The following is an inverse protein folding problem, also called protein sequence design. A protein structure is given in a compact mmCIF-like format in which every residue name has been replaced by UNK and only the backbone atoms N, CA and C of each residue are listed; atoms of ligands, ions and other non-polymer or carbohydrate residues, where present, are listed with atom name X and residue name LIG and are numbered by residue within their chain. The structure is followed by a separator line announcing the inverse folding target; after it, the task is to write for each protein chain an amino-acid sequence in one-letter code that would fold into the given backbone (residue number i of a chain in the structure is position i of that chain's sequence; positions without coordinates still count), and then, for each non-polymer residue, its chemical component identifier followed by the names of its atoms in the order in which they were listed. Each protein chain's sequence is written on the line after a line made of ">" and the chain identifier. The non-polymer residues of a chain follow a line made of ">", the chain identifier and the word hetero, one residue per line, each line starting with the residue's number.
data_IF_561558285675
#
_entry.id   IF_561558285675
#
_cell.length_a   1.000
_cell.length_b   1.000
_cell.length_c   1.000
_cell.angle_alpha   90.00
_cell.angle_beta   90.00
_cell.angle_gamma   90.00
#
_symmetry.space_group_name_H-M   'P 1'
#
loop_
_entity.id
_entity.type
_entity.pdbx_description
1 polymer ?
#
# COMPACT_ATOMS: atom_id res chain seq x y z
N UNK A 1 16.72 15.98 -17.31
CA UNK A 1 17.97 16.91 -16.94
C UNK A 1 17.85 18.44 -16.71
N UNK A 2 18.42 18.48 -15.68
CA UNK A 2 18.52 20.36 -15.46
C UNK A 2 16.88 20.85 -14.68
N UNK A 3 16.63 20.66 -13.59
CA UNK A 3 17.29 22.71 -12.88
C UNK A 3 16.89 23.67 -13.48
N UNK A 4 16.77 24.71 -12.59
CA UNK A 4 16.20 24.94 -11.35
C UNK A 4 15.06 26.16 -11.08
N UNK A 5 14.95 25.90 -9.41
CA UNK A 5 14.29 27.28 -9.19
C UNK A 5 14.86 28.34 -9.01
N UNK A 6 13.72 29.69 -9.17
CA UNK A 6 14.22 30.82 -8.59
C UNK A 6 12.98 31.59 -7.90
N UNK A 7 12.84 32.08 -6.39
CA UNK A 7 12.12 32.37 -6.15
C UNK A 7 12.46 34.18 -6.19
N UNK A 8 10.61 34.68 -6.63
CA UNK A 8 10.36 35.74 -6.38
C UNK A 8 9.93 36.51 -5.31
N UNK A 9 10.50 37.35 -4.48
CA UNK A 9 10.26 38.02 -3.39
C UNK A 9 9.48 38.86 -3.67
N UNK A 10 8.62 39.65 -3.23
CA UNK A 10 7.61 40.46 -3.12
C UNK A 10 7.09 41.06 -1.87
N UNK A 11 7.72 42.37 -1.09
CA UNK A 11 6.64 42.54 0.52
C UNK A 11 5.54 42.91 0.65
N UNK A 12 4.80 42.67 1.35
CA UNK A 12 4.02 43.34 2.06
C UNK A 12 4.29 44.49 2.67
N UNK A 13 3.08 45.67 1.73
CA UNK A 13 3.19 47.27 1.47
C UNK A 13 2.67 47.72 3.61
N UNK A 14 3.22 49.00 4.36
CA UNK A 14 2.77 49.16 5.18
C UNK A 14 1.09 50.00 4.79
N UNK A 15 0.58 49.90 5.93
CA UNK A 15 -0.73 51.03 5.62
C UNK A 15 -1.33 51.48 6.79
N UNK A 16 -0.87 51.92 8.07
CA UNK A 16 -1.83 52.17 9.26
C UNK A 16 -2.79 53.29 9.33
N UNK A 17 -3.48 53.30 9.64
CA UNK A 17 -5.17 53.70 8.77
C UNK A 17 -4.60 55.01 10.83
N UNK A 18 -4.73 56.22 10.42
CA UNK A 18 -4.57 57.20 11.76
C UNK A 18 -5.72 58.30 11.83
N UNK A 19 -6.49 57.82 12.86
CA UNK A 19 -7.37 59.09 13.40
C UNK A 19 -6.85 59.26 14.82
N UNK A 20 -5.79 60.43 14.97
CA UNK A 20 -6.09 61.72 15.47
C UNK A 20 -6.88 62.13 16.81
N UNK A 21 -6.26 62.67 17.52
CA UNK A 21 -6.62 63.05 18.83
C UNK A 21 -7.63 63.99 18.75
N UNK A 22 -7.74 64.49 20.30
CA UNK A 22 -8.44 65.85 20.10
C UNK A 22 -7.31 66.37 21.74
N UNK A 23 -7.21 67.59 21.77
CA UNK A 23 -6.36 68.40 22.74
C UNK A 23 -6.28 68.08 24.35
N UNK A 24 -5.84 68.55 25.26
CA UNK A 24 -4.52 69.51 25.17
C UNK A 24 -3.72 68.99 26.88
N UNK A 25 -3.05 69.67 26.75
CA UNK A 25 -1.82 71.02 26.40
C UNK A 25 -0.10 70.94 27.44
N UNK A 26 0.36 71.77 27.28
CA UNK A 26 1.30 72.10 27.85
C UNK A 26 1.73 71.15 29.01
N UNK A 27 3.18 70.79 29.66
CA UNK A 27 4.63 71.07 29.26
C UNK A 27 4.43 71.94 30.90
N UNK A 28 5.14 70.91 31.34
CA UNK A 28 6.17 71.83 32.47
C UNK A 28 6.21 71.52 34.27
N UNK A 29 7.69 70.98 34.75
CA UNK A 29 8.04 71.59 36.11
C UNK A 29 7.97 69.79 36.64
N UNK A 30 9.30 69.10 37.11
CA UNK A 30 9.14 68.27 37.96
C UNK A 30 9.31 68.87 39.24
N UNK A 31 8.36 68.34 40.20
CA UNK A 31 9.35 68.00 42.13
C UNK A 31 9.28 66.36 42.06
N UNK A 32 10.54 66.22 42.38
CA UNK A 32 10.80 64.83 43.76
C UNK A 32 9.76 64.38 44.45
N UNK A 33 8.92 63.60 44.02
CA UNK A 33 8.34 62.51 44.95
C UNK A 33 8.21 60.99 44.44
N UNK A 34 8.25 60.49 45.33
CA UNK A 34 8.26 59.16 45.44
C UNK A 34 7.47 58.35 44.76
N UNK A 35 7.94 57.62 43.77
CA UNK A 35 6.93 56.16 42.98
C UNK A 35 6.47 56.10 43.63
N UNK A 36 5.42 55.40 44.76
CA UNK A 36 4.55 54.92 45.28
C UNK A 36 4.19 54.24 44.32
N UNK A 37 4.33 53.21 43.97
CA UNK A 37 3.99 52.22 43.54
C UNK A 37 2.51 51.36 43.14
N UNK A 38 2.31 51.28 42.17
CA UNK A 38 0.62 51.12 41.68
C UNK A 38 -0.15 49.92 43.31
N UNK A 39 -1.32 50.60 43.94
CA UNK A 39 -1.99 50.12 45.32
C UNK A 39 -2.88 49.59 44.24
N UNK A 40 -2.38 47.38 44.01
CA UNK A 40 -3.16 46.53 44.22
C UNK A 40 -3.95 46.60 45.37
N UNK A 41 -5.46 46.35 45.07
CA UNK A 41 -6.05 46.33 47.04
C UNK A 41 -5.34 45.30 47.73
N UNK A 42 -5.28 45.84 49.22
CA UNK A 42 -4.70 45.26 50.19
C UNK A 42 -6.02 44.28 50.24
N UNK A 43 -6.71 44.09 50.32
CA UNK A 43 -7.75 42.91 50.33
C UNK A 43 -7.03 41.42 49.74
N UNK A 44 -7.08 42.00 47.75
CA UNK A 44 -7.23 41.36 47.13
C UNK A 44 -5.70 40.03 47.25
N UNK A 45 -4.58 41.76 47.93
CA UNK A 45 -2.83 40.40 47.90
C UNK A 45 -3.04 39.86 49.49
N UNK A 46 -3.79 40.15 50.40
CA UNK A 46 -3.89 38.99 52.15
C UNK A 46 -4.58 38.25 51.42
N UNK A 47 -5.71 37.93 50.50
CA UNK A 47 -6.00 37.11 49.77
C UNK A 47 -5.31 35.68 49.18
N UNK A 48 -4.61 36.65 48.70
CA UNK A 48 -3.42 35.86 47.71
C UNK A 48 -1.95 35.34 48.44
N UNK A 49 -1.97 35.92 49.52
CA UNK A 49 -1.32 35.12 51.02
C UNK A 49 -1.49 33.86 51.67
N UNK A 50 -2.93 34.27 52.35
CA UNK A 50 -3.66 33.15 52.85
C UNK A 50 -3.93 31.65 52.21
N UNK A 51 -4.33 32.03 50.47
CA UNK A 51 -4.20 30.69 49.80
C UNK A 51 -3.24 29.96 49.26
N UNK A 52 -1.78 30.11 49.81
CA UNK A 52 -0.69 29.65 49.85
C UNK A 52 -0.68 28.42 50.51
N UNK A 53 -1.19 28.75 52.21
CA UNK A 53 -1.39 28.15 52.51
C UNK A 53 -2.10 26.78 52.88
N UNK A 54 -1.56 25.33 53.13
CA UNK A 54 -1.82 24.50 52.75
C UNK A 54 -3.57 24.20 53.47
N UNK A 55 -4.50 23.22 53.25
CA UNK A 55 -5.43 22.93 54.21
C UNK A 55 -7.01 24.15 53.05
N UNK A 56 -8.24 23.23 52.89
CA UNK A 56 -9.42 23.43 52.46
C UNK A 56 -10.06 24.51 53.29
N UNK A 57 -10.01 24.56 54.49
CA UNK A 57 -10.43 25.77 55.13
C UNK A 57 -9.73 26.98 55.48
N UNK A 58 -11.18 27.85 55.59
CA UNK A 58 -10.42 29.30 55.70
C UNK A 58 -9.65 28.99 57.46
N UNK A 59 -10.45 28.36 58.51
CA UNK A 59 -9.83 28.63 59.71
C UNK A 59 -8.55 27.74 59.80
N UNK A 60 -8.30 26.91 58.89
CA UNK A 60 -7.34 26.28 59.04
C UNK A 60 -6.01 27.10 58.43
N UNK A 61 -6.00 27.76 57.26
CA UNK A 61 -5.14 28.58 56.79
C UNK A 61 -4.95 29.72 57.69
N UNK A 62 -5.81 30.76 58.22
CA UNK A 62 -5.70 31.82 59.06
C UNK A 62 -5.11 31.21 60.59
N UNK A 63 -5.57 30.05 60.84
CA UNK A 63 -4.90 29.21 62.22
C UNK A 63 -3.46 28.88 62.05
N UNK A 64 -2.94 28.20 60.74
CA UNK A 64 -1.53 28.85 60.94
C UNK A 64 -1.07 29.86 60.59
N UNK A 65 -1.30 30.72 60.32
CA UNK A 65 -0.37 32.22 60.17
C UNK A 65 -0.76 32.67 61.60
N UNK A 66 -2.07 32.26 62.59
CA UNK A 66 -1.98 32.83 63.54
C UNK A 66 -0.94 31.76 64.74
N UNK A 67 -1.10 30.72 64.46
CA UNK A 67 -0.06 29.78 64.94
C UNK A 67 1.21 30.01 64.48
N UNK A 68 2.06 30.23 63.61
CA UNK A 68 3.25 30.47 63.57
C UNK A 68 3.45 31.60 64.28
N UNK A 69 2.88 32.84 64.03
CA UNK A 69 2.94 34.51 64.47
C UNK A 69 2.76 34.35 66.62
N UNK A 70 1.92 33.81 66.75
CA UNK A 70 1.65 33.54 67.83
C UNK A 70 3.06 32.68 68.64
N UNK A 71 3.53 31.86 67.99
CA UNK A 71 4.53 30.88 68.19
C UNK A 71 6.04 31.83 68.07
N UNK A 72 6.21 32.60 67.36
CA UNK A 72 7.50 33.35 67.23
C UNK A 72 7.14 34.76 68.07
N UNK A 73 5.95 35.19 68.43
CA UNK A 73 5.61 36.40 69.61
C UNK A 73 6.08 35.41 70.80
N UNK A 74 5.32 34.41 70.87
CA UNK A 74 6.23 33.59 72.58
C UNK A 74 7.50 33.30 72.25
N UNK A 75 7.82 32.72 71.49
CA UNK A 75 9.42 32.71 71.48
C UNK A 75 10.77 34.01 71.84
N UNK A 76 10.32 34.99 71.03
CA UNK A 76 10.56 36.02 71.45
C UNK A 76 10.20 36.24 72.87
N UNK A 77 8.46 36.59 73.45
CA UNK A 77 8.38 37.21 74.76
C UNK A 77 9.06 36.00 75.41
N UNK A 78 9.90 35.17 75.57
CA UNK A 78 10.18 33.83 76.46
C UNK A 78 11.73 34.05 76.55
N UNK A 79 12.14 34.79 75.52
CA UNK A 79 13.88 34.88 74.92
C UNK A 79 14.44 33.38 75.18
N UNK A 80 13.64 32.59 74.61
CA UNK A 80 13.87 31.12 73.81
C UNK A 80 14.35 31.03 72.81
N UNK A 81 14.24 32.62 72.11
CA UNK A 81 15.36 32.74 70.97
C UNK A 81 16.00 33.99 71.73
N UNK A 82 17.32 33.82 71.14
CA UNK A 82 18.21 35.15 71.45
C UNK A 82 18.87 35.37 70.55
N UNK A 83 18.57 36.32 70.38
CA UNK A 83 19.49 37.62 68.86
C UNK A 83 20.89 38.12 69.20
N UNK A 84 21.68 36.45 68.51
CA UNK A 84 23.34 36.75 68.62
C UNK A 84 23.45 36.95 67.41
N UNK A 85 24.78 36.80 66.99
CA UNK A 85 25.44 36.92 65.55
C UNK A 85 25.00 36.09 64.55
N UNK A 86 24.87 34.76 64.95
CA UNK A 86 24.33 33.57 64.27
C UNK A 86 23.09 34.08 63.60
N UNK A 87 22.15 34.89 63.80
CA UNK A 87 20.80 35.33 63.20
C UNK A 87 21.35 35.71 62.39
N UNK A 88 21.70 36.72 62.31
CA UNK A 88 22.43 37.27 60.48
C UNK A 88 23.17 36.35 60.01
N UNK A 89 23.61 35.17 60.20
CA UNK A 89 24.55 34.15 59.14
C UNK A 89 22.61 33.42 58.79
N UNK A 90 21.87 32.93 60.04
CA UNK A 90 20.51 32.31 59.32
C UNK A 90 20.43 33.44 58.57
N UNK A 91 19.96 34.38 58.88
CA UNK A 91 18.92 35.11 58.04
C UNK A 91 19.48 35.28 56.31
N UNK A 92 20.84 35.33 56.22
CA UNK A 92 21.61 35.38 54.97
C UNK A 92 21.41 34.08 54.41
N UNK A 93 21.51 32.68 55.28
CA UNK A 93 21.60 31.22 54.62
C UNK A 93 20.29 31.38 54.07
N UNK A 94 19.33 31.69 54.75
CA UNK A 94 17.68 31.61 54.36
C UNK A 94 17.22 32.45 52.95
N UNK A 95 18.05 33.57 52.88
CA UNK A 95 17.83 34.51 51.90
C UNK A 95 18.47 33.84 50.72
N UNK A 96 19.91 33.31 50.40
CA UNK A 96 20.53 32.50 49.14
C UNK A 96 19.78 31.24 49.21
N UNK A 97 19.10 30.53 50.09
CA UNK A 97 17.97 29.23 50.32
C UNK A 97 16.84 29.61 49.47
N UNK A 98 16.60 30.82 49.47
CA UNK A 98 15.07 31.08 48.61
C UNK A 98 15.24 31.91 47.28
N UNK A 99 16.41 32.46 47.30
CA UNK A 99 17.23 32.95 45.88
C UNK A 99 17.44 31.50 44.85
N UNK A 100 17.99 30.64 45.52
CA UNK A 100 18.52 29.42 44.74
C UNK A 100 17.26 28.82 44.65
N UNK A 101 16.27 27.96 45.41
CA UNK A 101 14.87 27.80 45.34
C UNK A 101 14.40 28.20 44.28
N UNK A 102 14.31 29.51 43.84
CA UNK A 102 13.55 30.33 42.80
C UNK A 102 14.08 30.37 41.43
N UNK A 103 15.44 29.86 41.13
CA UNK A 103 16.51 30.00 40.24
C UNK A 103 16.53 28.17 39.89
N UNK A 104 16.66 27.61 40.80
CA UNK A 104 17.04 25.62 40.09
C UNK A 104 15.76 24.99 40.76
N UNK A 105 14.24 25.57 40.63
CA UNK A 105 13.09 24.60 40.86
C UNK A 105 12.45 24.02 39.48
N UNK A 106 12.58 25.52 38.74
CA UNK A 106 12.09 25.46 37.38
C UNK A 106 12.81 24.33 36.60
N UNK A 107 14.12 24.80 36.06
CA UNK A 107 15.12 23.64 35.27
C UNK A 107 14.96 22.04 36.07
N UNK A 108 14.61 22.07 37.43
CA UNK A 108 14.39 20.66 37.74
C UNK A 108 13.33 20.02 37.55
N UNK A 109 12.22 20.58 37.59
CA UNK A 109 10.71 20.39 37.22
C UNK A 109 10.98 19.74 35.70
N UNK A 110 11.15 20.64 34.99
CA UNK A 110 11.38 20.38 33.27
C UNK A 110 12.35 18.96 33.26
N UNK A 111 13.49 19.11 34.05
CA UNK A 111 14.24 17.85 33.47
C UNK A 111 13.70 16.48 34.31
N UNK A 112 12.85 16.43 35.14
CA UNK A 112 12.34 15.38 36.17
C UNK A 112 11.20 15.02 34.70
N UNK A 113 10.37 16.04 34.30
CA UNK A 113 9.40 15.50 33.30
C UNK A 113 9.52 15.42 31.84
N UNK A 114 10.96 15.63 31.52
CA UNK A 114 11.44 14.87 30.43
C UNK A 114 12.21 14.11 30.55
N UNK A 115 12.62 13.28 31.71
CA UNK A 115 13.20 11.85 32.12
C UNK A 115 11.94 11.29 31.69
N UNK A 116 10.87 11.29 32.74
CA UNK A 116 9.70 11.18 32.65
C UNK A 116 8.74 10.62 31.48
N UNK A 117 8.76 11.47 30.53
CA UNK A 117 8.71 11.19 29.32
C UNK A 117 9.44 10.44 28.49
N UNK A 118 10.66 10.52 28.15
CA UNK A 118 11.57 9.59 27.69
C UNK A 118 11.68 8.49 27.83
N UNK A 119 11.54 8.25 29.48
CA UNK A 119 11.33 6.56 30.06
C UNK A 119 10.38 5.97 29.35
N UNK A 120 9.00 6.90 29.09
CA UNK A 120 7.59 6.52 29.39
C UNK A 120 7.26 6.06 27.19
N UNK A 121 8.29 6.65 26.58
CA UNK A 121 8.32 6.82 25.32
C UNK A 121 9.07 5.18 24.82
N UNK A 122 10.83 5.50 25.41
CA UNK A 122 11.27 4.02 25.38
C UNK A 122 10.09 2.73 25.67
N UNK A 123 9.51 2.65 26.80
CA UNK A 123 8.37 1.43 27.27
C UNK A 123 7.28 1.80 25.88
N UNK A 124 6.86 2.78 25.41
CA UNK A 124 5.88 2.55 24.49
C UNK A 124 6.36 2.24 23.03
N UNK A 125 7.36 2.22 22.72
CA UNK A 125 8.13 2.18 21.60
C UNK A 125 8.68 1.02 21.77
N UNK A 126 9.25 0.11 22.43
CA UNK A 126 9.42 -1.10 22.23
C UNK A 126 8.41 -1.87 22.46
N UNK A 127 7.13 -1.72 22.97
CA UNK A 127 6.26 -2.62 22.63
C UNK A 127 5.51 -2.25 21.51
N UNK A 128 5.29 -1.40 20.98
CA UNK A 128 4.86 -1.54 19.68
C UNK A 128 5.61 -2.06 18.42
N UNK A 129 7.29 -1.64 18.64
CA UNK A 129 7.77 -2.50 17.74
C UNK A 129 7.88 -4.06 18.03
N UNK A 130 8.29 -4.52 19.52
CA UNK A 130 7.70 -5.86 19.40
C UNK A 130 5.98 -6.71 18.84
N UNK A 131 5.42 -5.65 19.22
CA UNK A 131 3.72 -6.22 18.56
C UNK A 131 4.39 -6.24 16.68
N UNK A 132 4.74 -4.91 16.47
CA UNK A 132 4.90 -5.09 14.78
C UNK A 132 5.66 -6.53 14.76
N UNK A 133 7.19 -6.43 15.08
CA UNK A 133 7.78 -8.08 14.82
C UNK A 133 6.87 -9.25 15.24
N UNK A 134 6.30 -9.18 15.89
CA UNK A 134 4.97 -10.52 16.02
C UNK A 134 3.70 -10.65 14.82
N UNK A 135 3.06 -9.49 14.52
CA UNK A 135 2.50 -9.33 13.48
C UNK A 135 3.18 -9.72 12.23
N UNK A 136 3.76 -9.14 12.11
CA UNK A 136 5.05 -9.04 10.76
C UNK A 136 5.74 -10.86 10.93
N UNK A 137 5.49 -11.41 11.68
CA UNK A 137 5.42 -13.27 12.24
C UNK A 137 4.34 -13.85 11.65
N UNK A 138 3.00 -13.44 11.85
CA UNK A 138 1.76 -13.62 11.68
C UNK A 138 1.93 -13.98 10.50
N UNK A 139 2.05 -12.48 9.60
CA UNK A 139 1.89 -12.59 8.25
C UNK A 139 2.43 -13.68 7.57
N UNK A 140 3.75 -13.23 7.95
CA UNK A 140 5.05 -14.41 7.50
C UNK A 140 4.12 -15.77 7.82
N UNK A 141 3.70 -16.52 8.68
CA UNK A 141 3.38 -17.79 8.89
C UNK A 141 2.28 -17.88 8.33
N UNK A 142 1.29 -16.82 8.21
CA UNK A 142 -0.03 -16.90 7.58
C UNK A 142 0.09 -17.33 6.17
N UNK A 143 0.82 -17.27 5.02
CA UNK A 143 1.32 -17.45 3.60
C UNK A 143 1.59 -19.10 3.51
N UNK A 144 1.90 -19.65 5.10
CA UNK A 144 2.74 -20.98 5.07
C UNK A 144 1.40 -21.61 5.45
N UNK A 145 0.06 -21.15 5.75
CA UNK A 145 -1.28 -21.88 5.75
C UNK A 145 -1.58 -22.46 4.66
N UNK A 146 -1.36 -21.92 3.63
CA UNK A 146 -2.03 -22.31 2.43
C UNK A 146 -1.39 -23.56 1.60
N UNK A 147 0.12 -23.60 1.69
CA UNK A 147 1.22 -24.94 1.51
C UNK A 147 0.06 -26.18 1.57
N UNK A 148 -0.35 -26.27 2.73
CA UNK A 148 -1.08 -27.76 2.75
C UNK A 148 -2.18 -28.70 1.87
N UNK A 149 -3.14 -27.22 1.58
CA UNK A 149 -4.01 -27.27 0.07
C UNK A 149 -3.59 -27.11 -0.78
N UNK A 150 -2.94 -26.53 -0.98
CA UNK A 150 -1.86 -26.17 -2.57
C UNK A 150 -1.26 -27.46 -2.97
N UNK A 151 -0.61 -28.19 -1.75
CA UNK A 151 0.07 -29.54 -1.98
C UNK A 151 -0.46 -30.71 -2.28
N UNK A 152 -1.65 -30.88 -1.30
CA UNK A 152 -2.84 -31.32 -1.94
C UNK A 152 -3.77 -31.39 -3.34
N UNK A 153 -3.65 -29.94 -3.74
CA UNK A 153 -4.14 -29.85 -4.94
C UNK A 153 -3.02 -30.65 -6.09
N UNK A 154 -1.90 -30.19 -6.30
CA UNK A 154 -1.18 -30.44 -6.86
C UNK A 154 -0.72 -32.44 -6.73
N UNK A 155 -1.02 -32.82 -5.84
CA UNK A 155 -1.08 -34.33 -6.02
C UNK A 155 -2.45 -34.74 -7.01
N UNK A 156 -3.35 -33.82 -6.60
CA UNK A 156 -4.60 -34.14 -7.14
C UNK A 156 -4.63 -34.32 -8.87
N UNK A 157 -4.08 -32.79 -9.13
CA UNK A 157 -3.50 -32.68 -10.32
C UNK A 157 -2.72 -33.92 -11.45
N UNK A 158 -2.23 -34.44 -10.56
CA UNK A 158 -0.61 -35.37 -10.83
C UNK A 158 -1.72 -36.77 -11.01
N UNK A 159 -2.31 -37.07 -9.98
CA UNK A 159 -3.52 -37.95 -10.28
C UNK A 159 -4.64 -38.23 -11.62
N UNK A 160 -5.24 -36.97 -11.56
CA UNK A 160 -6.16 -36.98 -13.15
C UNK A 160 -5.03 -36.34 -13.98
N UNK A 161 -4.10 -36.13 -14.17
CA UNK A 161 -3.21 -36.35 -15.50
C UNK A 161 -2.56 -37.59 -15.31
N UNK A 162 -2.54 -38.08 -14.60
CA UNK A 162 -2.29 -39.60 -15.04
C UNK A 162 -3.46 -40.28 -15.55
N UNK A 163 -4.04 -40.28 -15.58
CA UNK A 163 -5.78 -41.09 -15.73
C UNK A 163 -6.15 -40.48 -17.17
N UNK A 164 -5.92 -39.24 -17.44
CA UNK A 164 -6.17 -38.60 -18.78
C UNK A 164 -4.88 -39.31 -20.08
N UNK A 165 -3.74 -39.37 -19.20
CA UNK A 165 -2.62 -40.16 -19.99
C UNK A 165 -3.37 -41.38 -20.34
N UNK A 166 -3.61 -42.26 -19.72
CA UNK A 166 -4.21 -43.06 -19.68
C UNK A 166 -5.16 -43.30 -20.96
N UNK A 167 -6.58 -42.77 -20.88
CA UNK A 167 -7.19 -42.20 -21.82
C UNK A 167 -7.02 -42.13 -23.30
N UNK A 168 -6.15 -41.20 -23.39
CA UNK A 168 -4.94 -40.59 -24.06
C UNK A 168 -4.70 -41.45 -24.63
N UNK A 169 -3.56 -42.62 -24.06
CA UNK A 169 -3.22 -43.50 -24.69
C UNK A 169 -3.70 -44.84 -25.50
N UNK A 170 -4.47 -45.30 -24.66
CA UNK A 170 -6.11 -46.10 -25.13
C UNK A 170 -6.63 -45.12 -26.47
N UNK A 171 -7.05 -44.16 -26.93
CA UNK A 171 -7.70 -43.50 -27.88
C UNK A 171 -6.28 -43.18 -28.86
N UNK A 172 -5.28 -43.47 -28.69
CA UNK A 172 -4.44 -43.53 -29.68
C UNK A 172 -3.65 -44.58 -30.32
N UNK A 173 -4.00 -45.79 -29.29
CA UNK A 173 -3.88 -47.01 -29.88
C UNK A 173 -5.35 -47.55 -31.12
N UNK A 174 -6.08 -46.70 -30.45
CA UNK A 174 -7.70 -47.46 -31.34
C UNK A 174 -7.42 -46.42 -33.02
N UNK A 175 -6.79 -45.31 -32.51
CA UNK A 175 -6.71 -44.32 -33.49
C UNK A 175 -5.53 -45.19 -34.45
N UNK A 176 -4.01 -45.63 -34.31
CA UNK A 176 -3.62 -45.96 -34.85
C UNK A 176 -4.18 -47.55 -35.47
N UNK A 177 -4.93 -48.33 -35.32
CA UNK A 177 -5.54 -49.62 -35.59
C UNK A 177 -6.35 -49.20 -36.61
N UNK A 178 -6.72 -47.94 -37.00
CA UNK A 178 -8.14 -47.81 -37.46
C UNK A 178 -7.31 -46.95 -38.82
N UNK A 179 -6.57 -46.21 -38.37
CA UNK A 179 -5.33 -45.59 -39.59
C UNK A 179 -4.74 -47.01 -40.70
N UNK A 180 -4.24 -48.10 -39.75
CA UNK A 180 -3.58 -49.43 -39.94
C UNK A 180 -4.55 -50.09 -41.30
N UNK A 181 -5.54 -50.29 -40.92
CA UNK A 181 -7.02 -50.50 -41.46
C UNK A 181 -7.41 -49.83 -42.82
N UNK A 182 -7.55 -48.53 -42.27
CA UNK A 182 -7.85 -47.51 -43.55
C UNK A 182 -6.71 -47.35 -44.64
N UNK A 183 -5.75 -47.86 -44.34
CA UNK A 183 -4.47 -47.78 -45.43
C UNK A 183 -4.54 -49.30 -46.00
N UNK A 184 -4.66 -50.53 -45.30
CA UNK A 184 -4.98 -51.56 -46.11
C UNK A 184 -5.98 -51.33 -46.95
N UNK A 185 -6.92 -50.78 -46.36
CA UNK A 185 -8.17 -50.89 -47.62
C UNK A 185 -8.20 -49.83 -48.59
N UNK A 186 -7.42 -48.40 -48.45
CA UNK A 186 -6.82 -47.72 -49.00
C UNK A 186 -6.20 -48.41 -50.54
N UNK A 187 -5.11 -49.38 -49.79
CA UNK A 187 -4.16 -49.68 -50.70
C UNK A 187 -5.09 -50.94 -51.90
N UNK A 188 -6.81 -52.11 -51.05
CA UNK A 188 -7.11 -52.61 -51.94
C UNK A 188 -8.03 -51.52 -52.84
N UNK A 189 -8.49 -50.71 -52.74
CA UNK A 189 -8.88 -49.64 -53.92
C UNK A 189 -7.92 -49.34 -55.10
N UNK A 190 -6.85 -48.92 -53.90
CA UNK A 190 -5.74 -48.47 -55.44
C UNK A 190 -5.65 -49.30 -56.45
N UNK A 191 -5.64 -51.38 -55.94
CA UNK A 191 -5.29 -52.11 -56.99
C UNK A 191 -6.40 -52.49 -57.82
N UNK A 192 -7.58 -52.32 -56.99
CA UNK A 192 -9.07 -52.49 -57.79
C UNK A 192 -8.94 -51.55 -59.21
N UNK A 193 -8.92 -50.29 -58.93
CA UNK A 193 -8.79 -49.18 -59.96
C UNK A 193 -7.33 -49.31 -60.55
N UNK A 194 -6.36 -49.90 -60.15
CA UNK A 194 -5.21 -50.16 -61.30
C UNK A 194 -5.96 -51.47 -61.85
N UNK A 195 -6.57 -52.61 -61.63
CA UNK A 195 -7.20 -53.64 -62.39
C UNK A 195 -8.49 -52.97 -63.03
N UNK A 196 -8.82 -52.58 -62.98
CA UNK A 196 -9.99 -52.16 -63.94
C UNK A 196 -9.83 -50.87 -64.94
N UNK A 197 -8.75 -49.69 -64.52
CA UNK A 197 -8.02 -49.34 -65.59
C UNK A 197 -6.88 -50.40 -66.47
N UNK A 198 -6.41 -51.45 -66.34
CA UNK A 198 -5.21 -52.21 -66.88
C UNK A 198 -6.52 -53.08 -68.16
N UNK A 199 -7.59 -53.58 -67.24
CA UNK A 199 -8.83 -54.56 -68.61
C UNK A 199 -9.50 -53.36 -69.58
N UNK A 200 -9.74 -51.89 -69.10
CA UNK A 200 -10.19 -51.48 -70.29
C UNK A 200 -9.05 -50.78 -70.88
N UNK A 201 -7.81 -50.63 -70.55
CA UNK A 201 -6.74 -51.03 -71.37
C UNK A 201 -7.01 -51.78 -72.88
N UNK A 202 -6.97 -53.13 -71.76
CA UNK A 202 -6.54 -54.44 -72.67
C UNK A 202 -8.13 -54.65 -73.76
N UNK A 203 -9.05 -54.10 -73.65
CA UNK A 203 -10.50 -54.11 -74.03
C UNK A 203 -10.13 -53.10 -74.97
N UNK A 204 -9.71 -51.71 -74.46
CA UNK A 204 -9.61 -50.77 -76.13
C UNK A 204 -8.56 -51.16 -77.33
N UNK A 205 -7.49 -51.88 -76.70
CA UNK A 205 -5.98 -52.19 -77.58
C UNK A 205 -6.47 -53.49 -78.47
N UNK A 206 -7.85 -54.71 -77.74
CA UNK A 206 -8.09 -55.35 -78.49
C UNK A 206 -9.03 -54.69 -79.80
N UNK A 207 -10.39 -54.01 -79.24
CA UNK A 207 -11.07 -52.95 -79.75
C UNK A 207 -10.64 -53.07 -80.91
N UNK A 208 -9.57 -51.50 -80.89
CA UNK A 208 -8.54 -50.97 -81.82
C UNK A 208 -7.96 -51.91 -82.98
N UNK A 209 -7.50 -52.83 -82.59
CA UNK A 209 -7.04 -54.05 -83.27
C UNK A 209 -7.74 -54.99 -84.30
N UNK A 210 -9.16 -55.28 -83.63
CA UNK A 210 -10.00 -55.90 -84.23
C UNK A 210 -10.74 -54.68 -85.23
N UNK A 211 -10.89 -53.11 -84.82
CA UNK A 211 -11.75 -52.54 -86.12
C UNK A 211 -10.54 -52.44 -86.93
N UNK A 212 -8.86 -52.54 -87.06
CA UNK A 212 -8.27 -52.28 -87.52
C UNK A 212 -8.31 -53.27 -88.69
N UNK A 213 -8.16 -54.93 -87.95
CA UNK A 213 -8.50 -56.09 -88.64
C UNK A 213 -9.98 -55.62 -90.20
N UNK A 214 -10.88 -55.58 -89.11
CA UNK A 214 -12.53 -55.42 -90.21
C UNK A 214 -11.67 -54.17 -91.36
N UNK A 215 -11.04 -53.12 -90.96
CA UNK A 215 -11.18 -52.31 -91.79
C UNK A 215 -9.74 -52.92 -93.44
N UNK A 216 -9.24 -53.64 -92.78
CA UNK A 216 -8.44 -54.11 -93.55
C UNK A 216 -8.94 -55.43 -94.84
N UNK A 217 -10.40 -55.61 -94.10
CA UNK A 217 -10.81 -56.90 -94.75
C UNK A 217 -11.46 -56.61 -96.42
N UNK A 218 -11.54 -57.18 -97.69
CA UNK A 218 -12.23 -56.24 -98.68
C UNK A 218 -13.33 -56.46 -98.98
N UNK A 219 -14.45 -57.01 -98.23
CA UNK A 219 -15.76 -56.84 -98.09
C UNK A 219 -16.49 -55.90 -96.96
N UNK A 220 -16.13 -55.03 -96.11
CA UNK A 220 -15.92 -54.60 -95.34
C UNK A 220 -15.76 -53.12 -96.03
N UNK A 221 -14.48 -52.95 -96.82
CA UNK A 221 -14.16 -51.86 -97.44
C UNK A 221 -15.23 -51.63 -98.54
N UNK A 222 -15.32 -52.80 -99.49
CA UNK A 222 -16.67 -52.65 -100.44
C UNK A 222 -18.40 -51.79 -100.22
N UNK A 223 -18.48 -52.66 -98.62
CA UNK A 223 -19.51 -52.72 -98.21
C UNK A 223 -19.43 -50.63 -97.35
N UNK A 224 -18.54 -50.17 -97.16
CA UNK A 224 -18.44 -48.80 -97.23
C UNK A 224 -18.19 -47.73 -97.96
N UNK A 225 -17.49 -48.04 -98.96
CA UNK A 225 -17.67 -47.17 -100.12
C UNK A 225 -19.28 -46.58 -100.72
N UNK A 226 -19.94 -48.05 -100.66
CA UNK A 226 -21.24 -48.80 -100.98
C UNK A 226 -22.55 -47.81 -100.22
N UNK A 227 -21.45 -47.19 -98.51
CA UNK A 227 -22.43 -46.37 -97.59
C UNK A 227 -22.20 -44.81 -97.81
N UNK A 228 -20.80 -44.70 -98.48
CA UNK A 228 -20.42 -43.78 -98.70
C UNK A 228 -20.85 -43.02 -99.92
N UNK A 229 -20.97 -43.81 -100.61
CA UNK A 229 -22.04 -43.35 -102.34
C UNK A 229 -23.91 -43.25 -101.98
N UNK A 230 -24.05 -44.23 -100.85
CA UNK A 230 -25.34 -43.72 -100.89
C UNK A 230 -25.21 -42.44 -99.78
N UNK A 231 -24.72 -41.85 -98.94
CA UNK A 231 -24.85 -40.94 -98.17
C UNK A 231 -25.09 -39.90 -99.19
N UNK A 232 -23.51 -39.77 -99.66
CA UNK A 232 -23.56 -38.96 -100.85
C UNK A 232 -24.58 -38.77 -101.58
N UNK A 233 -25.64 -39.76 -102.24
CA UNK A 233 -26.84 -39.42 -102.58
C UNK A 233 -27.82 -39.12 -101.88
N UNK A 234 -27.59 -39.45 -100.87
CA UNK A 234 -28.55 -38.60 -99.51
C UNK A 234 -28.88 -37.38 -99.24
N UNK A 235 -27.02 -36.91 -99.40
CA UNK A 235 -26.85 -35.09 -99.06
C UNK A 235 -26.96 -34.30 -100.42
N UNK A 236 -27.14 -35.11 -101.29
CA UNK A 236 -27.40 -34.54 -103.14
C UNK A 236 -28.37 -34.35 -103.41
N UNK A 237 -29.63 -34.95 -102.01
CA UNK A 237 -31.03 -35.12 -102.38
C UNK A 237 -31.62 -34.20 -101.18
N UNK A 238 -31.04 -33.80 -100.52
CA UNK A 238 -31.24 -33.08 -99.60
C UNK A 238 -30.79 -31.27 -99.59
N UNK A 239 -30.15 -30.87 -100.68
CA UNK A 239 -29.80 -30.06 -101.15
C UNK A 239 -30.39 -29.97 -103.07
#
# INVERSE_FOLDING_TARGET
>A
MARSSTASVRAPSVAMIRSMSTSSDKQGILPLIIEISTLKDPAVKANSIIDKFPGESMVAKTGYILATTGATAFLISKELYVFNSETVVMAAFGGLVALLYNKVSQPMNEWVAEYGKNMKKILTDARNDHKAQVVSKIDSLSQLKDIVPTTKSMFGLSREMLNMMSEINELKQKIAIRQEIKTVLDSWVRYEDSIRQNEQRQVSEQVINNVRKQLTNPKTQQDLIAQCLNDLKKMNVSA
#
